data_IF_900591406450
#
_entry.id   IF_900591406450
#
_cell.length_a   1.000
_cell.length_b   1.000
_cell.length_c   1.000
_cell.angle_alpha   90.00
_cell.angle_beta   90.00
_cell.angle_gamma   90.00
#
_symmetry.space_group_name_H-M   'P 1'
#
loop_
_entity.id
_entity.type
_entity.pdbx_description
1 polymer ?
#
# COMPACT_ATOMS: atom_id res chain seq x y z
N UNK A 1 -15.05 45.85 -22.42
CA UNK A 1 -15.95 44.76 -21.51
C UNK A 1 -15.37 43.50 -22.24
N UNK A 2 -15.01 42.41 -21.38
CA UNK A 2 -14.96 41.14 -22.06
C UNK A 2 -13.49 40.29 -21.07
N UNK A 3 -12.99 40.74 -19.65
CA UNK A 3 -11.87 40.25 -19.34
C UNK A 3 -12.43 39.50 -17.85
N UNK A 4 -13.51 38.79 -17.62
CA UNK A 4 -13.78 38.53 -16.25
C UNK A 4 -14.75 37.27 -16.19
N UNK A 5 -14.19 36.47 -16.76
CA UNK A 5 -15.17 35.14 -16.80
C UNK A 5 -14.20 33.54 -16.80
N UNK A 6 -13.24 33.61 -16.45
CA UNK A 6 -12.37 32.37 -16.26
C UNK A 6 -11.56 32.82 -15.00
N UNK A 7 -12.08 32.68 -14.05
CA UNK A 7 -11.55 32.77 -12.53
C UNK A 7 -12.55 31.47 -11.32
N UNK A 8 -13.68 30.78 -12.04
CA UNK A 8 -14.27 30.24 -11.27
C UNK A 8 -14.59 28.54 -10.87
N UNK A 9 -13.50 28.39 -11.75
CA UNK A 9 -13.37 25.99 -11.77
C UNK A 9 -12.12 25.97 -11.24
N UNK A 10 -11.50 27.25 -10.19
CA UNK A 10 -10.73 25.73 -9.48
C UNK A 10 -11.22 25.71 -7.80
N UNK A 11 -12.26 24.75 -7.43
CA UNK A 11 -12.37 24.47 -6.53
C UNK A 11 -11.63 24.48 -5.50
N UNK A 12 -11.69 24.40 -4.08
CA UNK A 12 -10.86 24.33 -2.77
C UNK A 12 -10.07 23.45 -3.04
N UNK A 13 -8.92 22.60 -2.48
CA UNK A 13 -8.24 21.65 -2.44
C UNK A 13 -9.17 20.76 -1.85
N UNK A 14 -9.19 19.24 -2.10
CA UNK A 14 -10.12 18.47 -1.26
C UNK A 14 -9.42 17.82 -0.26
N UNK A 15 -9.56 18.47 1.00
CA UNK A 15 -9.13 18.33 2.37
C UNK A 15 -10.10 16.75 2.24
N UNK A 16 -8.56 15.67 2.54
CA UNK A 16 -9.25 14.55 2.54
C UNK A 16 -9.58 14.57 4.40
N UNK A 17 -10.61 14.17 4.76
CA UNK A 17 -11.44 13.76 5.94
C UNK A 17 -11.17 12.16 5.83
N UNK A 18 -10.14 11.85 6.28
CA UNK A 18 -9.86 10.46 6.38
C UNK A 18 -9.53 9.80 7.85
N UNK A 19 -10.70 9.59 8.77
CA UNK A 19 -10.04 8.73 9.78
C UNK A 19 -9.45 7.54 9.77
N UNK A 20 -8.15 7.79 10.08
CA UNK A 20 -7.22 6.56 10.02
C UNK A 20 -7.43 5.55 11.21
N UNK A 21 -7.48 4.58 11.42
CA UNK A 21 -6.61 3.28 12.23
C UNK A 21 -6.43 1.93 11.02
N UNK A 22 -5.02 2.12 10.05
CA UNK A 22 -4.64 0.91 9.61
C UNK A 22 -3.67 0.47 10.01
N UNK A 23 -4.02 -0.66 10.94
CA UNK A 23 -2.96 -1.42 11.49
C UNK A 23 -2.22 -2.32 10.04
N UNK A 24 -1.14 -2.52 10.14
CA UNK A 24 -0.68 -3.70 8.90
C UNK A 24 -1.48 -4.64 8.42
N UNK A 25 -2.27 -5.63 9.48
CA UNK A 25 -3.21 -6.36 9.03
C UNK A 25 -4.38 -6.59 8.30
N UNK A 26 -4.60 -4.91 7.87
CA UNK A 26 -5.42 -5.00 7.09
C UNK A 26 -5.00 -4.64 5.55
N UNK A 27 -3.70 -4.28 5.41
CA UNK A 27 -3.37 -4.31 3.92
C UNK A 27 -2.84 -5.70 4.40
N UNK A 28 -2.36 -6.46 4.98
CA UNK A 28 -2.07 -8.17 4.82
C UNK A 28 -3.27 -8.80 4.37
N UNK A 29 -4.86 -8.16 5.00
CA UNK A 29 -5.86 -9.23 4.47
C UNK A 29 -6.52 -8.92 3.15
N UNK A 30 -6.01 -8.13 2.78
CA UNK A 30 -6.26 -7.04 1.16
C UNK A 30 -5.32 -8.12 0.11
N UNK A 31 -4.03 -7.97 0.77
CA UNK A 31 -2.78 -8.77 -0.40
C UNK A 31 -3.16 -9.78 -0.51
N UNK A 32 -4.06 -11.25 0.81
CA UNK A 32 -3.26 -12.34 0.75
C UNK A 32 -4.97 -12.83 1.13
N UNK A 33 -6.20 -12.45 1.77
CA UNK A 33 -6.87 -12.85 2.16
C UNK A 33 -8.40 -12.88 0.88
N UNK A 34 -9.11 -13.72 0.79
CA UNK A 34 -10.23 -13.96 0.37
C UNK A 34 -11.23 -13.35 0.97
N UNK A 35 -12.14 -12.35 1.23
CA UNK A 35 -13.00 -11.72 1.84
C UNK A 35 -13.73 -12.92 1.88
N UNK A 36 -14.69 -13.58 2.69
CA UNK A 36 -15.64 -14.19 2.55
C UNK A 36 -17.03 -13.97 1.52
N UNK A 37 -16.93 -12.59 1.85
CA UNK A 37 -18.11 -11.67 1.28
C UNK A 37 -18.04 -11.53 -0.61
N UNK A 38 -16.90 -12.00 -1.27
CA UNK A 38 -16.87 -11.63 -2.47
C UNK A 38 -18.09 -12.22 -3.31
N UNK A 39 -18.34 -11.27 -4.16
CA UNK A 39 -19.45 -11.67 -4.86
C UNK A 39 -18.99 -12.84 -5.87
N UNK A 40 -19.42 -14.12 -5.98
CA UNK A 40 -18.65 -15.21 -6.80
C UNK A 40 -19.29 -14.93 -7.88
N UNK A 41 -18.23 -14.68 -8.86
CA UNK A 41 -18.71 -14.72 -10.47
C UNK A 41 -18.57 -13.47 -11.27
N UNK A 42 -17.93 -12.30 -10.79
CA UNK A 42 -17.64 -10.91 -11.52
C UNK A 42 -16.20 -11.63 -12.57
N UNK A 43 -16.54 -11.26 -13.70
CA UNK A 43 -15.55 -11.62 -15.05
C UNK A 43 -15.27 -10.34 -15.20
N UNK A 44 -13.67 -10.11 -15.92
CA UNK A 44 -13.08 -8.89 -16.12
C UNK A 44 -12.82 -8.86 -17.72
N UNK A 45 -13.20 -7.95 -18.14
CA UNK A 45 -11.64 -7.92 -19.69
C UNK A 45 -11.41 -6.31 -19.98
N UNK A 46 -9.89 -6.86 -20.22
CA UNK A 46 -9.05 -5.78 -20.38
C UNK A 46 -9.61 -5.08 -22.02
N UNK A 47 -9.82 -3.97 -22.39
CA UNK A 47 -10.06 -3.79 -23.58
C UNK A 47 -9.21 -2.39 -24.27
N UNK A 48 -9.29 -2.29 -25.13
CA UNK A 48 -8.19 -1.35 -26.27
C UNK A 48 -9.34 -0.04 -26.37
N UNK A 49 -8.97 1.42 -25.98
CA UNK A 49 -10.21 2.32 -26.07
C UNK A 49 -9.44 2.58 -27.43
N UNK A 50 -8.81 2.76 -28.39
CA UNK A 50 -7.58 3.57 -29.11
C UNK A 50 -7.02 3.03 -30.06
N UNK A 51 -6.39 3.21 -30.80
CA UNK A 51 -5.37 2.11 -31.76
C UNK A 51 -3.87 2.68 -31.04
N UNK A 52 -3.83 3.65 -30.29
CA UNK A 52 -2.64 4.27 -29.67
C UNK A 52 -2.44 3.44 -27.99
N UNK A 53 -3.55 2.86 -27.72
CA UNK A 53 -3.65 2.38 -26.35
C UNK A 53 -2.89 1.15 -26.22
N UNK A 54 -2.44 0.28 -27.32
CA UNK A 54 -1.62 -0.95 -27.59
C UNK A 54 -0.17 -0.33 -26.86
N UNK A 55 0.19 0.70 -27.76
CA UNK A 55 1.93 1.15 -27.11
C UNK A 55 1.76 1.59 -25.92
N UNK A 56 0.94 2.25 -25.77
CA UNK A 56 0.64 2.88 -23.82
C UNK A 56 0.26 1.44 -22.88
N UNK A 57 -0.23 0.42 -23.26
CA UNK A 57 -0.58 -0.24 -22.23
C UNK A 57 1.09 -1.00 -21.81
N UNK A 58 1.53 -1.49 -23.12
CA UNK A 58 2.96 -2.32 -22.82
C UNK A 58 3.94 -1.12 -21.98
N UNK A 59 3.70 0.69 -22.04
CA UNK A 59 4.73 1.29 -21.02
C UNK A 59 4.44 1.16 -19.71
N UNK A 60 5.97 1.23 -19.27
CA UNK A 60 6.09 0.74 -17.47
C UNK A 60 5.75 2.58 -17.22
N UNK A 61 4.54 2.22 -15.78
CA UNK A 61 4.66 3.05 -14.69
C UNK A 61 5.26 2.17 -13.29
N UNK A 62 5.91 2.94 -12.98
CA UNK A 62 6.74 2.90 -11.59
C UNK A 62 6.97 1.31 -11.64
N UNK A 63 7.78 0.98 -12.42
CA UNK A 63 8.47 -0.79 -12.76
C UNK A 63 7.41 -1.77 -13.23
N UNK A 64 6.19 -1.28 -13.38
CA UNK A 64 5.06 -2.26 -14.14
C UNK A 64 4.40 -1.33 -15.41
N UNK A 65 4.46 -2.16 -16.40
CA UNK A 65 3.13 -2.07 -17.54
C UNK A 65 1.85 -1.79 -16.78
N UNK A 66 1.29 -0.90 -17.57
CA UNK A 66 -0.59 -0.65 -17.46
C UNK A 66 -1.20 -1.82 -17.44
N UNK A 67 -1.01 -2.55 -19.04
CA UNK A 67 -1.35 -3.69 -18.59
C UNK A 67 -1.42 -4.97 -16.99
N UNK A 68 -0.18 -4.99 -16.33
CA UNK A 68 -0.37 -5.86 -16.00
C UNK A 68 -0.53 -5.29 -14.15
N UNK A 69 -0.84 -3.84 -14.55
CA UNK A 69 -1.51 -3.06 -13.38
C UNK A 69 -2.74 -3.70 -13.27
N UNK A 70 -3.63 -3.17 -14.61
CA UNK A 70 -4.98 -3.35 -14.91
C UNK A 70 -5.04 -4.89 -14.68
N UNK A 71 -4.70 -6.17 -15.01
CA UNK A 71 -4.60 -7.68 -14.66
C UNK A 71 -4.68 -7.73 -13.38
N UNK A 72 -3.20 -6.92 -12.23
CA UNK A 72 -3.64 -7.49 -10.99
C UNK A 72 -5.14 -6.51 -10.00
N UNK A 73 -5.15 -5.36 -10.67
CA UNK A 73 -6.19 -4.33 -10.29
C UNK A 73 -7.72 -5.39 -10.30
N UNK A 74 -7.76 -5.96 -11.38
CA UNK A 74 -9.09 -6.91 -12.23
C UNK A 74 -8.81 -7.85 -10.96
N UNK A 75 -8.18 -8.75 -10.31
CA UNK A 75 -7.71 -9.86 -9.87
C UNK A 75 -8.29 -9.55 -8.40
N UNK A 76 -7.30 -8.33 -7.73
CA UNK A 76 -7.94 -7.72 -6.40
C UNK A 76 -9.23 -7.57 -6.17
N UNK A 77 -9.61 -6.93 -7.34
CA UNK A 77 -11.22 -6.52 -7.18
C UNK A 77 -12.52 -7.40 -7.09
N UNK A 78 -11.95 -8.75 -7.64
CA UNK A 78 -12.58 -10.38 -7.43
C UNK A 78 -12.73 -10.70 -8.47
N UNK A 79 -12.29 -10.51 -9.97
CA UNK A 79 -12.53 -11.55 -11.00
C UNK A 79 -12.03 -12.56 -10.74
N UNK A 80 -12.39 -13.29 -11.02
CA UNK A 80 -12.29 -14.93 -11.47
C UNK A 80 -11.90 -15.37 -12.67
N UNK A 81 -12.41 -14.56 -13.76
CA UNK A 81 -12.01 -14.63 -15.20
C UNK A 81 -11.25 -13.45 -15.74
N UNK A 82 -10.09 -12.73 -16.30
CA UNK A 82 -9.90 -12.13 -16.54
C UNK A 82 -9.36 -12.15 -18.29
N UNK A 83 -10.69 -11.49 -19.35
CA UNK A 83 -10.07 -11.70 -20.41
C UNK A 83 -9.03 -10.26 -21.12
N UNK A 84 -8.02 -10.94 -22.07
CA UNK A 84 -7.00 -10.21 -22.20
C UNK A 84 -6.91 -10.83 -23.95
N UNK A 85 -6.88 -9.93 -24.87
CA UNK A 85 -6.91 -9.82 -26.16
C UNK A 85 -5.43 -10.17 -26.34
N UNK A 86 -4.98 -11.34 -27.33
CA UNK A 86 -4.14 -11.85 -27.27
C UNK A 86 -2.73 -10.78 -27.54
N UNK A 87 -2.96 -9.41 -28.92
CA UNK A 87 -2.07 -8.62 -29.16
C UNK A 87 -2.07 -7.75 -27.66
N UNK A 88 -2.12 -7.89 -26.44
CA UNK A 88 -1.54 -7.34 -24.81
C UNK A 88 -0.55 -8.58 -24.27
N UNK A 89 -0.38 -9.10 -25.04
CA UNK A 89 0.60 -10.83 -24.67
C UNK A 89 1.88 -10.02 -24.48
N UNK A 90 2.87 -9.41 -23.27
CA UNK A 90 4.45 -9.45 -23.68
C UNK A 90 5.28 -10.26 -22.37
N UNK A 91 6.07 -9.66 -23.22
CA UNK A 91 7.43 -10.68 -21.79
C UNK A 91 7.22 -10.26 -20.43
N UNK A 92 6.34 -8.94 -20.37
CA UNK A 92 6.37 -8.17 -18.89
C UNK A 92 5.23 -9.13 -18.52
N UNK A 93 3.97 -9.02 -18.89
CA UNK A 93 2.88 -9.88 -18.44
C UNK A 93 3.09 -10.91 -18.41
N UNK A 94 3.98 -11.85 -19.11
CA UNK A 94 4.38 -13.40 -19.02
C UNK A 94 5.34 -13.44 -17.89
N UNK A 95 6.50 -12.88 -17.37
CA UNK A 95 6.85 -12.34 -16.30
C UNK A 95 5.84 -12.56 -15.22
N UNK A 96 5.14 -11.72 -15.00
CA UNK A 96 3.80 -11.61 -14.14
C UNK A 96 3.27 -12.59 -13.76
N UNK A 97 2.74 -13.04 -14.65
CA UNK A 97 2.04 -14.50 -14.63
C UNK A 97 2.84 -15.79 -13.93
N UNK A 98 3.72 -15.91 -14.30
CA UNK A 98 4.71 -16.88 -13.75
C UNK A 98 4.88 -17.14 -12.34
N UNK A 99 5.40 -15.22 -11.40
CA UNK A 99 5.32 -15.12 -10.53
C UNK A 99 3.87 -14.62 -9.55
N UNK A 100 2.79 -14.87 -10.49
CA UNK A 100 1.50 -14.84 -9.35
C UNK A 100 0.40 -16.00 -10.18
N UNK A 101 0.90 -17.18 -9.41
CA UNK A 101 -0.44 -18.29 -10.17
C UNK A 101 -1.86 -17.73 -9.99
N UNK A 102 -1.94 -17.08 -8.97
CA UNK A 102 -3.62 -16.99 -8.63
C UNK A 102 -4.38 -16.13 -10.37
N UNK A 103 -2.71 -15.01 -10.69
CA UNK A 103 -3.17 -14.44 -11.86
C UNK A 103 -3.52 -15.04 -13.15
N UNK A 104 -2.34 -16.05 -13.01
CA UNK A 104 -1.76 -16.86 -13.95
C UNK A 104 -3.24 -17.97 -14.48
N UNK A 105 -3.88 -18.48 -13.20
CA UNK A 105 -4.86 -19.19 -13.41
C UNK A 105 -6.88 -18.12 -13.62
N UNK A 106 -6.26 -16.94 -13.59
CA UNK A 106 -7.41 -16.59 -13.90
C UNK A 106 -7.80 -15.60 -15.23
N UNK A 107 -6.57 -15.64 -15.70
CA UNK A 107 -6.08 -14.84 -17.36
C UNK A 107 -6.48 -15.92 -18.40
N UNK A 108 -7.21 -15.55 -19.44
CA UNK A 108 -7.72 -16.10 -20.51
C UNK A 108 -7.52 -15.23 -21.65
N UNK A 109 -6.26 -16.03 -22.77
CA UNK A 109 -6.16 -15.43 -24.06
C UNK A 109 -7.32 -15.11 -24.78
N UNK A 110 -7.41 -14.25 -25.35
CA UNK A 110 -8.67 -14.47 -26.49
C UNK A 110 -7.65 -13.98 -27.91
N UNK A 111 -8.56 -14.91 -28.51
CA UNK A 111 -7.83 -14.55 -29.78
C UNK A 111 -9.01 -14.29 -31.02
N UNK A 112 -9.05 -13.68 -31.89
CA UNK A 112 -9.79 -13.18 -32.88
C UNK A 112 -11.04 -14.15 -33.18
N UNK A 113 -11.97 -14.11 -32.80
CA UNK A 113 -13.28 -15.33 -33.02
C UNK A 113 -13.56 -15.86 -31.54
N UNK A 114 -12.51 -15.94 -31.10
CA UNK A 114 -12.42 -16.46 -29.23
C UNK A 114 -14.07 -16.43 -28.78
N UNK A 115 -14.94 -17.13 -28.37
CA UNK A 115 -16.42 -17.52 -27.98
C UNK A 115 -16.26 -16.81 -26.76
N UNK A 116 -17.50 -15.71 -26.33
CA UNK A 116 -17.91 -15.35 -24.91
C UNK A 116 -17.55 -15.82 -23.83
N UNK A 117 -16.81 -16.57 -23.11
CA UNK A 117 -16.80 -17.00 -21.92
C UNK A 117 -17.97 -17.91 -21.01
N UNK A 118 -18.27 -18.75 -21.21
CA UNK A 118 -19.56 -19.61 -20.25
C UNK A 118 -19.85 -18.70 -19.01
N UNK A 119 -20.79 -18.24 -18.91
CA UNK A 119 -21.39 -18.20 -17.28
C UNK A 119 -22.60 -17.87 -17.18
N UNK A 120 -23.22 -17.36 -15.92
CA UNK A 120 -24.76 -17.00 -15.69
C UNK A 120 -24.77 -15.91 -16.63
N UNK A 121 -25.80 -15.75 -17.47
CA UNK A 121 -26.58 -14.14 -17.81
C UNK A 121 -26.35 -13.20 -17.30
N UNK A 122 -26.38 -13.17 -16.01
CA UNK A 122 -26.58 -12.09 -14.49
C UNK A 122 -25.40 -11.68 -14.12
N UNK A 123 -24.04 -12.32 -14.69
CA UNK A 123 -22.61 -12.30 -14.58
C UNK A 123 -22.26 -10.84 -14.82
N UNK A 124 -21.78 -10.15 -14.26
CA UNK A 124 -21.31 -9.10 -14.77
C UNK A 124 -19.77 -9.17 -15.16
N UNK A 125 -19.83 -8.23 -15.91
CA UNK A 125 -18.48 -7.65 -16.55
C UNK A 125 -17.52 -6.20 -16.23
N UNK A 126 -16.59 -6.33 -15.63
CA UNK A 126 -15.86 -5.50 -15.66
C UNK A 126 -14.49 -5.25 -16.58
N UNK A 127 -15.41 -4.37 -17.56
CA UNK A 127 -13.74 -3.22 -18.25
C UNK A 127 -13.46 -2.27 -18.21
N UNK A 128 -12.10 -2.93 -18.16
CA UNK A 128 -10.67 -1.88 -17.72
C UNK A 128 -10.21 -1.95 -19.28
N UNK A 129 -9.74 -0.16 -19.23
CA UNK A 129 -9.20 0.19 -20.56
C UNK A 129 -7.64 -0.37 -20.22
N UNK A 130 -7.14 -0.99 -21.04
CA UNK A 130 -5.75 -1.49 -20.56
C UNK A 130 -4.51 -0.42 -20.68
N UNK A 131 -4.64 0.82 -21.22
CA UNK A 131 -3.91 2.04 -21.29
C UNK A 131 -4.38 2.57 -20.07
N UNK A 132 -4.48 2.06 -19.08
CA UNK A 132 -4.76 3.19 -17.92
C UNK A 132 -4.58 2.65 -16.24
N UNK A 133 -4.19 3.71 -15.50
CA UNK A 133 -3.98 3.77 -14.30
C UNK A 133 -5.21 3.57 -13.23
N UNK A 134 -5.73 2.27 -12.96
CA UNK A 134 -7.14 2.20 -11.82
C UNK A 134 -6.20 1.64 -10.51
N UNK A 135 -6.67 2.34 -9.71
CA UNK A 135 -6.93 1.42 -8.65
C UNK A 135 -7.83 1.00 -8.40
N UNK A 136 -7.93 -0.15 -7.04
CA UNK A 136 -8.68 -1.49 -6.93
C UNK A 136 -9.61 -0.74 -5.88
N UNK A 137 -9.80 -0.10 -4.74
CA UNK A 137 -10.67 0.61 -4.62
C UNK A 137 -11.78 1.50 -5.48
N UNK A 138 -11.59 1.77 -6.65
CA UNK A 138 -12.33 2.61 -7.50
C UNK A 138 -12.90 1.82 -8.64
N UNK A 139 -12.31 0.29 -8.67
CA UNK A 139 -13.32 -0.95 -9.07
C UNK A 139 -14.06 -1.63 -8.05
N UNK A 140 -13.78 -1.20 -6.90
CA UNK A 140 -15.00 -2.13 -5.95
C UNK A 140 -15.88 -1.07 -5.98
N UNK A 141 -15.61 -0.32 -5.56
CA UNK A 141 -16.70 1.21 -5.66
C UNK A 141 -17.80 0.80 -6.62
N UNK A 142 -17.58 0.94 -8.00
CA UNK A 142 -18.08 0.85 -9.22
C UNK A 142 -18.66 -0.58 -9.03
N UNK A 143 -18.48 -1.47 -8.33
CA UNK A 143 -19.19 -3.43 -8.09
C UNK A 143 -19.91 -3.21 -7.61
N UNK A 144 -20.05 -2.38 -6.35
CA UNK A 144 -20.59 -2.50 -5.06
C UNK A 144 -22.20 -2.36 -4.89
N UNK A 145 -22.50 -1.51 -5.73
CA UNK A 145 -24.19 -1.62 -5.83
C UNK A 145 -24.10 -2.18 -7.49
N UNK A 146 -23.85 -3.22 -7.81
CA UNK A 146 -23.69 -4.06 -9.50
C UNK A 146 -25.74 -4.92 -9.26
N UNK A 147 -26.68 -4.28 -8.53
CA UNK A 147 -28.17 -4.33 -8.46
C UNK A 147 -28.77 -3.79 -9.40
N UNK A 148 -28.08 -2.41 -10.51
CA UNK A 148 -28.61 -1.80 -11.27
C UNK A 148 -28.24 -2.74 -12.82
N UNK A 149 -29.57 -3.30 -13.29
CA UNK A 149 -29.75 -3.67 -14.91
C UNK A 149 -28.94 -2.94 -15.98
N UNK A 150 -28.69 -1.69 -15.49
CA UNK A 150 -28.33 -0.72 -17.20
C UNK A 150 -27.43 -0.43 -16.99
N UNK A 151 -26.36 -0.92 -15.53
CA UNK A 151 -24.54 -0.85 -15.85
C UNK A 151 -24.25 0.51 -15.08
N UNK A 152 -23.20 0.70 -15.02
CA UNK A 152 -22.62 1.87 -14.07
C UNK A 152 -21.20 1.56 -14.62
N UNK A 153 -20.63 3.14 -14.96
CA UNK A 153 -19.13 3.49 -15.41
C UNK A 153 -18.65 4.46 -14.34
N UNK A 154 -16.93 4.45 -14.64
CA UNK A 154 -16.31 5.51 -14.23
C UNK A 154 -15.73 6.16 -15.17
N UNK A 155 -15.53 7.16 -15.17
CA UNK A 155 -14.82 8.23 -16.55
C UNK A 155 -14.52 9.18 -15.69
N UNK A 156 -12.76 9.44 -16.24
CA UNK A 156 -12.07 10.47 -15.97
C UNK A 156 -12.03 11.99 -16.43
N UNK A 157 -13.36 11.69 -17.49
CA UNK A 157 -13.56 13.15 -17.71
C UNK A 157 -15.60 12.81 -18.50
N UNK A 158 -16.01 13.90 -18.59
CA UNK A 158 -17.18 14.10 -19.15
C UNK A 158 -17.27 13.64 -20.42
N UNK A 159 -16.58 13.70 -21.16
CA UNK A 159 -16.19 12.82 -22.71
C UNK A 159 -15.93 11.52 -22.92
N UNK A 160 -15.55 11.27 -21.62
CA UNK A 160 -15.58 9.43 -21.24
C UNK A 160 -15.16 8.45 -22.33
N UNK A 161 -13.80 8.76 -23.65
CA UNK A 161 -13.50 7.95 -24.12
C UNK A 161 -13.33 6.69 -23.68
N UNK A 162 -12.50 6.86 -22.67
CA UNK A 162 -11.66 5.46 -21.99
C UNK A 162 -12.38 5.43 -20.86
N UNK A 163 -14.06 5.39 -20.56
CA UNK A 163 -14.01 4.59 -19.29
C UNK A 163 -13.87 3.10 -18.35
N UNK A 164 -13.75 3.08 -17.40
CA UNK A 164 -14.10 1.83 -16.61
C UNK A 164 -15.53 1.44 -16.37
N UNK A 165 -16.11 0.53 -16.55
CA UNK A 165 -17.44 0.26 -16.91
C UNK A 165 -17.81 -1.08 -16.41
N UNK A 166 -18.95 -1.63 -15.43
CA UNK A 166 -19.32 -2.89 -15.37
C UNK A 166 -20.89 -2.90 -15.95
N UNK A 167 -20.74 -3.87 -16.80
CA UNK A 167 -22.04 -4.31 -17.93
C UNK A 167 -22.68 -6.02 -17.10
N UNK A 168 -23.64 -5.61 -18.00
CA UNK A 168 -24.24 -6.53 -17.95
C UNK A 168 -23.88 -7.90 -19.36
N UNK A 169 -23.97 -8.99 -19.22
CA UNK A 169 -23.04 -9.79 -19.97
C UNK A 169 -24.29 -9.83 -21.36
N UNK A 170 -25.11 -9.41 -21.24
CA UNK A 170 -25.81 -9.46 -22.77
C UNK A 170 -25.04 -8.24 -23.63
N UNK A 171 -24.75 -6.84 -22.89
CA UNK A 171 -24.19 -5.86 -23.18
C UNK A 171 -22.70 -6.05 -24.19
N UNK A 172 -21.98 -7.32 -23.22
CA UNK A 172 -20.80 -7.46 -23.46
C UNK A 172 -20.73 -8.28 -24.54
N UNK A 173 -21.87 -8.85 -24.48
CA UNK A 173 -21.78 -10.13 -25.89
C UNK A 173 -21.87 -9.45 -27.34
N UNK A 174 -22.76 -7.96 -26.96
CA UNK A 174 -22.70 -7.30 -28.67
C UNK A 174 -21.95 -6.67 -29.26
N UNK A 175 -20.84 -6.60 -28.14
CA UNK A 175 -19.40 -6.16 -28.53
C UNK A 175 -18.34 -7.35 -28.79
N UNK A 176 -18.48 -8.61 -28.71
CA UNK A 176 -17.65 -9.55 -27.79
C UNK A 176 -16.79 -9.37 -29.33
N UNK A 177 -17.01 -9.70 -30.69
CA UNK A 177 -15.94 -9.86 -31.62
C UNK A 177 -14.84 -8.85 -31.52
N UNK A 178 -15.44 -7.55 -31.41
CA UNK A 178 -14.20 -6.03 -31.83
C UNK A 178 -13.33 -6.61 -30.31
N UNK A 179 -14.13 -6.94 -29.04
CA UNK A 179 -13.62 -7.01 -27.73
C UNK A 179 -12.30 -8.41 -28.07
N UNK A 180 -12.59 -9.11 -28.43
CA UNK A 180 -11.73 -10.55 -28.44
C UNK A 180 -10.75 -10.47 -29.52
N UNK A 181 -10.72 -9.37 -30.69
CA UNK A 181 -10.09 -9.58 -31.58
C UNK A 181 -8.90 -8.05 -31.21
N UNK A 182 -9.50 -7.47 -29.96
CA UNK A 182 -8.44 -6.21 -29.32
C UNK A 182 -8.36 -5.34 -30.36
N UNK A 183 -9.76 -4.82 -31.17
CA UNK A 183 -9.68 -3.83 -31.58
C UNK A 183 -10.19 -2.03 -30.98
N UNK A 184 -10.08 -1.16 -31.42
CA UNK A 184 -10.27 -0.16 -30.73
C UNK A 184 -11.74 -0.16 -30.58
N UNK A 185 -12.40 0.24 -29.33
CA UNK A 185 -13.58 0.08 -28.83
C UNK A 185 -14.87 1.09 -28.31
N UNK A 186 -13.29 2.58 -27.59
CA UNK A 186 -13.85 3.10 -26.61
C UNK A 186 -14.82 4.22 -27.26
N UNK A 187 -15.31 4.35 -28.57
CA UNK A 187 -16.20 5.66 -29.18
C UNK A 187 -17.70 4.61 -29.08
N UNK A 188 -16.87 3.45 -29.57
CA UNK A 188 -18.77 2.77 -29.58
C UNK A 188 -19.14 2.21 -28.13
N UNK A 189 -18.15 1.93 -27.18
CA UNK A 189 -18.54 1.98 -25.70
C UNK A 189 -18.91 3.32 -25.04
N UNK A 190 -18.16 4.04 -24.81
CA UNK A 190 -18.46 5.59 -24.54
C UNK A 190 -20.49 6.18 -25.26
N UNK A 191 -20.45 5.41 -26.27
CA UNK A 191 -21.82 5.93 -26.94
C UNK A 191 -22.91 4.83 -26.31
N UNK A 192 -22.62 3.56 -26.34
CA UNK A 192 -23.84 2.72 -25.86
C UNK A 192 -23.77 2.93 -23.97
N UNK A 193 -22.59 2.79 -23.35
CA UNK A 193 -23.24 3.69 -22.42
C UNK A 193 -23.65 4.77 -21.72
N UNK A 194 -23.56 6.22 -22.45
CA UNK A 194 -24.53 6.90 -22.67
C UNK A 194 -26.28 6.74 -23.50
N UNK A 195 -26.14 6.01 -24.50
CA UNK A 195 -27.54 5.65 -24.93
C UNK A 195 -28.25 4.82 -23.73
N UNK A 196 -27.38 3.57 -23.06
CA UNK A 196 -27.71 3.02 -22.06
C UNK A 196 -28.24 3.29 -20.93
N UNK A 197 -28.20 4.51 -20.79
CA UNK A 197 -28.35 5.19 -19.42
C UNK A 197 -27.25 4.62 -18.20
N UNK A 198 -26.46 4.33 -18.65
CA UNK A 198 -25.53 3.91 -17.45
C UNK A 198 -25.09 4.89 -16.45
N UNK A 199 -25.32 4.69 -14.96
CA UNK A 199 -24.70 5.42 -14.19
C UNK A 199 -23.34 5.95 -14.24
N UNK A 200 -23.19 7.32 -14.06
CA UNK A 200 -21.99 7.66 -13.82
C UNK A 200 -21.56 8.42 -11.86
N UNK A 201 -20.43 7.04 -11.86
CA UNK A 201 -19.99 6.87 -10.30
C UNK A 201 -18.54 7.37 -9.98
N UNK A 202 -18.28 9.11 -9.31
CA UNK A 202 -17.70 9.20 -8.56
C UNK A 202 -16.43 8.36 -8.06
N UNK A 203 -14.91 8.57 -8.72
CA UNK A 203 -13.83 7.87 -8.61
C UNK A 203 -13.83 8.49 -6.88
N UNK A 204 -13.33 7.38 -5.67
CA UNK A 204 -12.84 7.33 -4.79
C UNK A 204 -11.78 7.28 -4.46
N UNK A 205 -11.18 6.74 -5.49
CA UNK A 205 -9.60 6.57 -5.35
C UNK A 205 -9.08 6.89 -7.02
N UNK A 206 -7.81 6.59 -6.96
CA UNK A 206 -6.91 6.57 -8.46
C UNK A 206 -7.72 6.29 -9.73
N UNK A 207 -7.97 6.83 -11.14
CA UNK A 207 -8.32 7.04 -12.13
C UNK A 207 -7.53 7.64 -12.83
N UNK A 208 -6.88 7.54 -13.94
CA UNK A 208 -6.18 8.13 -14.71
C UNK A 208 -5.81 7.13 -15.95
N UNK A 209 -6.45 7.67 -17.14
CA UNK A 209 -6.41 7.30 -18.82
C UNK A 209 -5.02 7.69 -18.97
N UNK A 210 -4.40 6.70 -19.61
CA UNK A 210 -2.90 7.32 -20.42
C UNK A 210 -2.82 6.90 -21.78
N UNK A 211 -3.42 8.31 -22.60
CA UNK A 211 -3.19 8.64 -23.73
C UNK A 211 -1.77 9.24 -24.57
N UNK A 212 -0.98 9.82 -23.21
CA UNK A 212 -0.05 9.88 -24.34
C UNK A 212 1.37 9.80 -22.93
N UNK A 213 2.56 11.11 -23.38
CA UNK A 213 3.56 10.50 -22.43
C UNK A 213 3.63 11.10 -21.11
N UNK A 214 2.66 12.66 -21.33
CA UNK A 214 2.53 13.34 -20.15
C UNK A 214 1.45 13.00 -19.28
N UNK A 215 0.06 12.35 -19.64
CA UNK A 215 -0.71 11.15 -18.94
C UNK A 215 -0.13 10.12 -18.04
N UNK A 216 0.73 9.53 -18.53
CA UNK A 216 1.78 8.50 -18.43
C UNK A 216 2.45 8.94 -16.86
N UNK A 217 3.75 10.39 -17.34
CA UNK A 217 4.18 10.91 -15.97
C UNK A 217 3.01 10.96 -15.03
N UNK A 218 2.13 11.98 -15.20
CA UNK A 218 1.43 12.03 -14.37
C UNK A 218 0.27 11.13 -13.11
N UNK A 219 0.26 10.30 -14.46
CA UNK A 219 0.10 8.40 -13.85
C UNK A 219 1.03 7.78 -12.70
N UNK A 220 2.28 7.97 -12.89
CA UNK A 220 3.18 7.74 -12.39
C UNK A 220 3.20 8.42 -10.92
N UNK A 221 3.44 9.84 -10.90
CA UNK A 221 3.05 10.64 -9.73
C UNK A 221 2.22 10.61 -9.22
N UNK A 222 1.09 10.30 -9.34
CA UNK A 222 -0.24 9.66 -8.54
C UNK A 222 0.12 8.71 -7.98
N UNK A 223 0.87 7.48 -8.38
CA UNK A 223 0.98 6.70 -8.01
C UNK A 223 2.23 6.40 -6.69
N UNK A 224 2.94 7.76 -6.59
CA UNK A 224 3.78 7.84 -5.37
C UNK A 224 3.03 8.78 -4.79
N UNK A 225 2.48 9.51 -5.44
CA UNK A 225 1.62 10.45 -4.08
C UNK A 225 0.32 9.44 -3.39
N UNK A 226 0.05 8.48 -3.84
CA UNK A 226 -0.68 7.26 -2.94
C UNK A 226 -0.07 6.42 -2.25
N UNK A 227 1.19 6.06 -2.28
CA UNK A 227 2.29 5.37 -1.19
C UNK A 227 2.26 5.83 0.26
N UNK A 228 1.72 6.92 0.80
CA UNK A 228 1.72 7.83 1.98
C UNK A 228 0.74 6.51 2.41
N UNK A 229 1.02 6.47 3.92
CA UNK A 229 0.12 5.40 4.67
C UNK A 229 -0.44 6.55 6.15
N UNK A 230 -2.05 6.75 6.06
CA UNK A 230 -2.76 7.08 7.58
C UNK A 230 -1.89 7.24 8.64
N UNK A 231 -1.18 5.98 9.19
CA UNK A 231 -0.79 5.81 9.71
C UNK A 231 0.96 6.74 10.52
N UNK A 232 1.15 7.30 9.52
CA UNK A 232 2.64 7.52 9.09
C UNK A 232 2.52 8.77 10.07
N UNK A 233 3.67 8.67 11.45
CA UNK A 233 3.94 9.62 12.07
C UNK A 233 4.28 11.29 11.55
N UNK A 234 4.73 12.36 12.42
CA UNK A 234 4.93 13.32 11.67
C UNK A 234 6.33 13.40 10.99
N UNK A 235 7.45 12.88 11.26
CA UNK A 235 8.86 12.64 11.13
C UNK A 235 9.28 11.53 10.10
N UNK A 236 7.60 10.51 9.88
CA UNK A 236 7.73 9.61 8.48
C UNK A 236 7.21 10.46 7.51
N UNK A 237 6.06 11.24 7.41
CA UNK A 237 5.37 12.14 6.33
C UNK A 237 6.37 13.25 6.32
N UNK A 238 7.41 13.70 6.92
CA UNK A 238 7.64 14.58 6.26
C UNK A 238 8.92 14.77 5.77
N UNK A 239 9.74 13.89 6.62
CA UNK A 239 10.91 13.41 6.48
C UNK A 239 11.54 12.06 5.85
N UNK A 240 11.40 10.74 6.54
CA UNK A 240 11.53 9.55 5.77
C UNK A 240 10.88 9.12 4.73
N UNK A 241 9.32 9.53 4.33
CA UNK A 241 8.97 9.36 2.89
C UNK A 241 9.54 10.14 1.50
N UNK A 242 9.82 11.21 2.07
CA UNK A 242 10.36 11.85 0.93
C UNK A 242 11.98 11.73 0.35
N UNK A 243 12.61 11.19 1.11
CA UNK A 243 13.72 10.36 0.97
C UNK A 243 13.51 9.04 0.40
N UNK A 244 12.68 8.23 1.37
CA UNK A 244 11.93 6.71 0.65
C UNK A 244 11.57 6.92 -0.77
N UNK A 245 10.69 7.93 -1.04
CA UNK A 245 10.27 8.17 -1.90
C UNK A 245 11.30 8.38 -3.49
N UNK A 246 12.55 9.00 -2.95
CA UNK A 246 13.72 9.17 -3.60
C UNK A 246 14.23 7.75 -4.27
N UNK A 247 14.41 7.16 -3.26
CA UNK A 247 15.40 6.50 -3.26
C UNK A 247 14.37 4.92 -4.05
N UNK A 248 13.04 4.90 -4.02
CA UNK A 248 12.18 4.29 -4.73
C UNK A 248 11.72 4.47 -5.81
N UNK A 249 11.97 5.66 -6.49
CA UNK A 249 12.03 5.99 -7.61
C UNK A 249 13.26 5.67 -8.58
N UNK A 250 14.60 5.59 -7.95
CA UNK A 250 16.07 5.01 -8.55
C UNK A 250 15.88 3.68 -8.74
N UNK A 251 15.44 3.05 -7.31
CA UNK A 251 14.91 1.48 -7.79
C UNK A 251 13.88 0.55 -7.90
N UNK A 252 12.93 1.19 -8.36
CA UNK A 252 11.77 0.36 -9.01
C UNK A 252 11.70 -0.44 -10.16
N UNK A 253 12.41 0.24 -11.01
CA UNK A 253 12.90 -0.06 -12.40
C UNK A 253 14.01 -1.28 -12.40
N UNK A 254 14.81 -1.30 -11.63
CA UNK A 254 15.95 -2.10 -11.23
C UNK A 254 15.57 -3.76 -11.01
N UNK A 255 16.71 -4.39 -10.86
CA UNK A 255 16.42 -5.64 -10.01
C UNK A 255 16.27 -5.72 -8.75
N UNK A 256 16.35 -4.51 -7.86
CA UNK A 256 16.40 -4.70 -6.51
C UNK A 256 15.23 -5.25 -5.86
N UNK A 257 15.23 -6.65 -4.92
CA UNK A 257 13.97 -6.72 -4.64
C UNK A 257 13.85 -6.31 -3.08
N UNK A 258 12.01 -5.87 -2.38
CA UNK A 258 12.11 -5.56 -1.35
C UNK A 258 12.57 -5.93 -0.44
N UNK A 259 13.08 -7.58 -0.32
CA UNK A 259 13.63 -8.27 0.91
C UNK A 259 15.41 -8.01 0.47
N UNK A 260 15.98 -7.70 -0.28
CA UNK A 260 17.04 -7.05 -0.09
C UNK A 260 17.04 -5.29 0.37
N UNK A 261 16.51 -4.62 0.21
CA UNK A 261 16.29 -3.59 1.41
C UNK A 261 15.60 -3.52 2.55
N UNK A 262 15.09 -5.01 3.11
CA UNK A 262 15.33 -4.82 4.38
C UNK A 262 16.32 -5.33 4.86
N UNK A 263 17.15 -6.54 4.49
CA UNK A 263 18.70 -6.75 4.57
C UNK A 263 19.77 -5.60 4.84
N UNK A 264 18.89 -4.69 4.23
CA UNK A 264 20.09 -3.30 4.14
C UNK A 264 19.86 -2.80 4.84
N UNK A 265 18.64 -2.59 5.47
CA UNK A 265 17.95 -1.80 6.57
C UNK A 265 18.48 -2.43 8.00
N UNK A 266 18.67 -3.83 8.28
CA UNK A 266 19.06 -4.68 9.33
C UNK A 266 20.21 -4.40 9.23
N UNK A 267 21.08 -4.46 8.26
CA UNK A 267 22.67 -4.57 8.68
C UNK A 267 23.14 -2.58 9.00
N UNK A 268 22.36 -1.99 9.01
CA UNK A 268 22.38 -0.36 9.09
C UNK A 268 22.08 -0.02 10.61
N UNK A 269 20.67 -0.80 10.69
CA UNK A 269 20.03 -0.75 11.77
C UNK A 269 21.22 -1.63 12.92
N UNK A 270 21.70 -2.50 13.00
CA UNK A 270 22.58 -3.19 13.47
C UNK A 270 24.16 -2.14 13.50
N UNK A 271 24.62 -1.61 12.58
CA UNK A 271 25.78 -1.06 13.07
C UNK A 271 24.94 0.45 14.10
N UNK A 272 23.87 0.72 13.70
CA UNK A 272 23.00 1.75 14.68
C UNK A 272 22.76 1.89 16.35
N UNK A 273 22.75 -0.26 16.43
CA UNK A 273 22.70 -0.51 18.03
C UNK A 273 24.46 -0.38 18.55
N UNK A 274 25.04 -1.11 17.53
CA UNK A 274 26.66 -0.95 17.89
C UNK A 274 27.00 0.82 18.07
N UNK A 275 26.64 1.55 17.31
CA UNK A 275 26.87 2.87 17.81
C UNK A 275 26.59 3.64 19.04
N UNK A 276 25.43 3.00 19.46
CA UNK A 276 24.68 3.35 20.80
C UNK A 276 25.64 2.72 21.90
N UNK A 277 25.83 1.41 21.97
CA UNK A 277 26.62 0.74 22.59
C UNK A 277 28.43 0.86 22.87
N UNK A 278 28.91 1.63 21.44
CA UNK A 278 29.96 2.41 22.23
C UNK A 278 29.99 3.70 23.10
N UNK A 279 28.51 3.70 23.04
CA UNK A 279 28.83 5.09 24.44
C UNK A 279 29.62 6.45 24.35
N UNK A 280 30.20 6.31 23.49
CA UNK A 280 30.54 8.10 23.09
C UNK A 280 29.72 8.80 22.32
N UNK A 281 30.00 10.02 22.95
CA UNK A 281 28.60 11.39 22.76
C UNK A 281 28.58 11.17 20.76
N UNK A 282 29.57 11.27 20.20
CA UNK A 282 29.83 11.63 18.71
C UNK A 282 29.23 9.87 17.99
N UNK A 283 29.14 8.93 18.71
CA UNK A 283 29.11 7.42 18.01
C UNK A 283 27.32 7.09 18.35
N UNK A 284 27.11 7.98 19.75
CA UNK A 284 25.57 8.28 19.82
C UNK A 284 25.03 8.98 18.85
N UNK A 285 25.50 9.71 18.22
CA UNK A 285 25.07 10.81 17.13
C UNK A 285 24.73 10.30 15.81
N UNK A 286 26.20 9.31 15.88
CA UNK A 286 26.23 8.62 14.57
C UNK A 286 25.07 7.38 14.57
N UNK A 287 24.84 7.04 15.56
CA UNK A 287 23.51 5.68 16.00
C UNK A 287 22.21 6.53 15.69
N UNK A 288 21.69 7.56 15.68
CA UNK A 288 21.03 8.25 15.23
C UNK A 288 20.64 8.33 13.76
N UNK A 289 21.56 9.02 13.29
CA UNK A 289 21.55 8.95 11.42
C UNK A 289 21.97 7.74 10.93
N UNK A 290 22.17 6.47 11.28
CA UNK A 290 22.35 5.34 11.08
C UNK A 290 20.50 4.73 11.24
N UNK A 291 20.36 4.90 12.32
CA UNK A 291 18.59 4.25 12.18
C UNK A 291 18.20 5.20 11.53
N UNK A 292 18.11 6.69 11.47
CA UNK A 292 17.16 7.70 10.24
C UNK A 292 17.24 6.66 8.76
N UNK A 293 18.51 6.56 8.82
CA UNK A 293 19.20 5.68 7.19
C UNK A 293 18.45 4.35 6.81
N UNK A 294 18.25 3.61 8.21
CA UNK A 294 17.53 2.09 8.15
C UNK A 294 16.06 2.45 7.68
N UNK A 295 15.82 3.42 8.81
CA UNK A 295 14.06 3.41 8.62
C UNK A 295 13.89 3.84 7.64
N UNK A 296 14.51 4.63 6.40
CA UNK A 296 14.41 4.81 4.99
C UNK A 296 14.14 3.79 4.11
N UNK A 297 15.33 2.85 4.19
CA UNK A 297 15.41 2.04 3.72
C UNK A 297 14.30 0.88 3.87
N UNK A 298 13.95 0.84 5.15
CA UNK A 298 12.51 -0.35 5.30
C UNK A 298 11.62 0.70 5.17
N UNK A 299 11.21 2.09 4.81
CA UNK A 299 10.02 2.80 4.05
C UNK A 299 9.95 2.28 2.65
N UNK A 300 11.45 2.38 1.72
CA UNK A 300 11.44 2.09 0.53
C UNK A 300 10.97 0.44 0.00
N UNK A 301 11.38 -0.25 0.95
CA UNK A 301 10.95 -1.48 0.61
C UNK A 301 9.57 -2.19 0.37
N UNK A 302 8.97 -1.45 1.62
CA UNK A 302 7.56 -1.34 1.65
C UNK A 302 6.96 -0.77 0.34
N UNK A 303 7.36 0.40 -0.12
CA UNK A 303 7.01 1.26 -1.53
C UNK A 303 7.29 0.40 -2.70
N UNK A 304 8.29 -0.53 -2.83
CA UNK A 304 8.57 -1.09 -3.72
C UNK A 304 8.01 -2.69 -3.71
N UNK A 305 7.30 -2.93 -2.84
CA UNK A 305 6.90 -4.12 -3.00
C UNK A 305 5.58 -3.37 -3.23
N UNK A 306 4.63 -2.80 -2.50
CA UNK A 306 3.35 -2.35 -3.45
C UNK A 306 3.38 -1.82 -4.68
N UNK A 307 4.29 -1.15 -5.40
CA UNK A 307 4.64 -0.65 -6.57
C UNK A 307 4.79 -1.68 -7.65
N UNK A 308 5.51 -3.07 -7.28
CA UNK A 308 6.06 -3.70 -7.88
C UNK A 308 4.90 -5.27 -7.90
N UNK A 309 4.03 -4.91 -6.61
CA UNK A 309 3.10 -6.33 -6.27
C UNK A 309 3.86 -7.25 -5.81
N UNK A 310 5.57 -7.17 -5.58
CA UNK A 310 6.10 -8.13 -4.58
C UNK A 310 5.59 -8.16 -3.35
N UNK A 311 4.72 -7.86 -2.49
CA UNK A 311 3.97 -8.15 -1.53
C UNK A 311 3.96 -9.33 -0.87
N UNK A 312 4.46 -10.29 0.20
CA UNK A 312 4.39 -11.27 0.43
C UNK A 312 4.51 -11.66 2.24
N UNK A 313 3.80 -12.86 2.41
CA UNK A 313 3.65 -12.99 4.01
C UNK A 313 5.10 -12.85 4.39
N UNK A 314 6.01 -13.66 3.65
CA UNK A 314 7.36 -13.37 4.13
C UNK A 314 8.25 -12.63 4.82
N UNK A 315 7.93 -11.80 3.15
CA UNK A 315 8.62 -9.85 3.51
C UNK A 315 7.98 -9.13 4.93
N UNK A 316 6.45 -9.30 4.62
CA UNK A 316 6.02 -9.19 6.18
C UNK A 316 6.40 -9.32 7.41
N UNK A 317 6.83 -10.46 7.77
CA UNK A 317 7.37 -11.11 8.72
C UNK A 317 8.77 -10.60 8.94
N UNK A 318 9.68 -10.59 7.94
CA UNK A 318 10.93 -9.97 7.67
C UNK A 318 10.99 -8.96 8.06
N UNK A 319 9.91 -7.85 8.12
CA UNK A 319 9.75 -6.49 7.96
C UNK A 319 9.71 -6.45 9.67
N UNK A 320 8.93 -6.64 9.95
CA UNK A 320 8.27 -7.07 11.46
C UNK A 320 9.51 -7.53 12.38
N UNK A 321 10.07 -8.42 12.24
CA UNK A 321 11.18 -8.87 13.14
C UNK A 321 12.24 -7.84 13.06
N UNK A 322 12.99 -7.66 11.44
CA UNK A 322 13.68 -6.23 11.61
C UNK A 322 13.70 -4.97 12.06
N UNK A 323 12.34 -4.58 12.53
CA UNK A 323 11.85 -3.53 13.49
C UNK A 323 11.98 -3.98 14.64
N UNK A 324 11.60 -5.15 15.28
CA UNK A 324 11.74 -5.59 16.34
C UNK A 324 13.19 -5.58 16.97
N UNK A 325 14.18 -6.09 16.13
CA UNK A 325 15.60 -6.71 16.46
C UNK A 325 15.90 -5.25 16.93
N UNK A 326 15.66 -4.09 15.85
CA UNK A 326 16.34 -2.72 15.95
C UNK A 326 15.84 -2.15 17.14
N UNK A 327 15.03 -1.59 17.27
CA UNK A 327 14.15 -1.27 18.42
C UNK A 327 14.96 -1.28 19.40
N UNK A 328 14.55 -3.40 19.99
CA UNK A 328 14.78 -3.52 21.12
C UNK A 328 16.74 -3.94 21.41
N UNK A 329 16.83 -3.75 20.24
CA UNK A 329 18.78 -3.72 20.34
C UNK A 329 19.05 -2.52 20.71
N UNK A 330 18.22 -1.01 20.10
CA UNK A 330 18.80 0.40 20.65
C UNK A 330 18.18 0.90 22.16
N UNK A 331 16.84 0.19 22.36
CA UNK A 331 16.62 0.49 24.16
C UNK A 331 17.76 -0.42 24.72
N UNK A 332 18.18 -1.83 24.73
CA UNK A 332 19.29 -2.60 25.21
C UNK A 332 20.56 -1.93 25.40
N UNK A 333 20.81 -1.07 24.33
CA UNK A 333 22.10 -0.65 23.88
C UNK A 333 22.17 1.07 24.66
N UNK A 334 21.31 1.40 24.73
CA UNK A 334 20.97 2.67 25.84
C UNK A 334 21.07 2.22 27.00
N UNK A 335 20.75 1.54 27.82
CA UNK A 335 20.33 1.11 29.04
C UNK A 335 21.83 0.56 29.69
N UNK A 336 22.52 -0.23 28.65
CA UNK A 336 23.65 -0.54 29.30
C UNK A 336 24.89 0.20 28.81
N UNK A 337 24.51 1.02 28.52
CA UNK A 337 25.77 2.47 28.53
C UNK A 337 25.37 3.47 29.63
N UNK A 338 24.37 3.34 30.33
CA UNK A 338 23.63 4.22 31.24
C UNK A 338 24.80 3.41 32.13
N UNK A 339 25.04 2.55 32.80
CA UNK A 339 26.49 2.24 33.73
C UNK A 339 25.19 1.53 34.32
N UNK A 340 26.23 0.47 35.18
CA UNK A 340 26.02 -0.78 36.08
C UNK A 340 25.16 -2.10 35.83
N UNK A 341 25.13 -2.82 36.52
CA UNK A 341 24.41 -4.47 36.79
C UNK A 341 23.20 -4.13 36.67
N UNK A 342 22.14 -2.96 37.17
CA UNK A 342 20.86 -2.68 37.61
C UNK A 342 20.22 -2.22 35.88
N UNK A 343 21.52 -1.33 35.49
CA UNK A 343 20.84 -0.76 33.83
C UNK A 343 20.73 -1.74 32.92
N UNK A 344 21.83 -2.27 33.21
CA UNK A 344 21.41 -4.30 32.11
C UNK A 344 20.44 -4.88 32.31
N UNK A 345 19.75 -5.01 33.64
CA UNK A 345 18.63 -5.61 33.84
C UNK A 345 17.46 -4.79 33.27
N UNK A 346 17.71 -3.03 33.51
CA UNK A 346 16.46 -2.51 32.92
C UNK A 346 16.44 -2.27 31.48
N UNK A 347 17.72 -2.68 30.64
CA UNK A 347 17.66 -2.58 29.08
C UNK A 347 17.22 -3.76 28.69
N UNK A 348 17.68 -5.10 29.44
CA UNK A 348 16.29 -6.15 29.14
C UNK A 348 15.29 -5.80 29.08
N UNK A 349 14.82 -5.40 30.34
CA UNK A 349 13.53 -5.51 30.46
C UNK A 349 12.47 -4.49 29.36
N UNK A 350 13.34 -3.55 29.02
CA UNK A 350 12.43 -2.40 27.73
C UNK A 350 12.95 -3.75 26.54
N UNK A 351 13.48 -4.70 26.39
CA UNK A 351 14.11 -5.00 25.32
C UNK A 351 12.73 -6.00 25.19
N UNK A 352 12.51 -6.73 25.92
CA UNK A 352 11.70 -7.50 26.44
C UNK A 352 9.65 -6.69 26.20
N UNK A 353 9.60 -5.79 26.51
CA UNK A 353 8.39 -4.78 26.79
C UNK A 353 8.62 -4.67 25.10
N UNK A 354 9.95 -4.13 24.14
CA UNK A 354 9.50 -3.63 22.82
C UNK A 354 8.93 -5.09 22.27
N UNK A 355 9.32 -5.92 22.52
CA UNK A 355 9.25 -7.17 21.92
C UNK A 355 7.28 -8.03 22.26
N UNK A 356 7.66 -8.09 23.00
CA UNK A 356 5.93 -8.29 23.69
C UNK A 356 4.96 -7.38 22.83
N UNK A 357 5.25 -5.72 23.10
CA UNK A 357 4.58 -4.79 22.13
C UNK A 357 4.42 -5.19 20.89
N UNK A 358 5.26 -5.22 20.20
CA UNK A 358 5.87 -5.85 19.02
C UNK A 358 4.65 -7.21 18.68
N UNK A 359 4.84 -8.50 19.43
CA UNK A 359 4.07 -9.32 19.30
C UNK A 359 2.26 -9.03 19.30
N UNK A 360 2.20 -8.36 20.08
CA UNK A 360 0.76 -8.03 20.63
C UNK A 360 0.12 -7.62 19.30
N UNK A 361 0.74 -6.21 18.74
CA UNK A 361 0.49 -5.41 17.55
C UNK A 361 0.58 -6.47 16.14
N UNK A 362 1.03 -7.20 16.53
CA UNK A 362 0.61 -8.55 14.99
C UNK A 362 -0.29 -9.29 15.13
N UNK A 363 -0.62 -9.80 16.73
CA UNK A 363 -1.35 -11.19 16.54
C UNK A 363 -2.93 -10.69 17.00
N UNK A 364 -2.96 -9.94 17.78
CA UNK A 364 -4.02 -9.67 18.53
C UNK A 364 -5.14 -8.84 17.58
N UNK A 365 -6.42 -8.72 17.67
CA UNK A 365 -7.33 -8.55 16.51
C UNK A 365 -7.37 -7.08 17.21
N UNK A 366 -7.79 -6.52 16.08
CA UNK A 366 -8.10 -4.79 15.62
C UNK A 366 -9.15 -4.16 16.76
N UNK A 367 -9.88 -5.24 17.00
CA UNK A 367 -11.16 -4.74 18.39
C UNK A 367 -10.76 -4.68 19.65
N UNK A 368 -9.24 -5.68 19.83
CA UNK A 368 -8.94 -5.77 21.12
C UNK A 368 -7.70 -4.75 21.33
N UNK A 369 -7.43 -4.39 20.41
CA UNK A 369 -5.67 -3.38 20.07
C UNK A 369 -6.38 -1.83 20.85
N UNK A 370 -7.91 -1.38 19.97
CA UNK A 370 -8.29 -0.35 20.03
C UNK A 370 -8.92 -0.23 21.09
N UNK A 371 -9.72 -1.07 21.72
CA UNK A 371 -10.54 -1.24 22.97
C UNK A 371 -9.24 -0.72 24.21
N UNK A 372 -7.69 -1.20 23.54
CA UNK A 372 -6.64 -0.90 25.06
C UNK A 372 -6.46 0.37 25.14
N UNK A 373 -6.41 1.00 23.93
CA UNK A 373 -6.29 2.43 24.21
C UNK A 373 -7.31 3.37 23.21
N UNK A 374 -8.54 4.11 24.00
CA UNK A 374 -9.46 4.44 23.70
C UNK A 374 -8.70 6.09 23.54
N UNK A 375 -7.60 6.32 24.31
CA UNK A 375 -7.34 8.02 24.32
C UNK A 375 -6.00 8.27 23.43
N UNK A 376 -5.71 7.01 22.17
CA UNK A 376 -4.59 6.74 21.29
C UNK A 376 -3.33 7.44 21.66
N UNK A 377 -3.25 6.98 23.25
CA UNK A 377 -1.57 7.42 24.42
C UNK A 377 -0.93 6.36 23.67
N UNK A 378 -1.26 4.95 23.94
CA UNK A 378 -0.35 3.87 23.72
C UNK A 378 0.38 3.88 22.19
N UNK A 379 -0.76 4.58 21.37
CA UNK A 379 -0.04 5.14 19.85
C UNK A 379 1.17 5.47 19.75
N UNK A 380 0.99 6.64 20.53
CA UNK A 380 1.57 8.04 20.80
C UNK A 380 3.18 7.32 21.06
N UNK A 381 3.06 6.10 22.56
CA UNK A 381 3.96 5.57 23.03
C UNK A 381 4.72 4.83 21.88
N UNK A 382 4.26 4.15 21.24
CA UNK A 382 4.84 3.04 19.98
C UNK A 382 5.26 4.22 18.93
N UNK A 383 5.11 5.43 18.61
CA UNK A 383 5.48 6.11 17.61
C UNK A 383 6.74 6.41 17.31
N UNK A 384 6.98 6.26 15.85
CA UNK A 384 8.55 6.79 15.65
C UNK A 384 8.87 8.29 16.04
N UNK A 385 8.27 8.81 16.12
CA UNK A 385 8.59 10.30 16.46
C UNK A 385 8.51 10.35 17.93
N UNK A 386 8.11 9.17 19.12
CA UNK A 386 8.56 9.31 20.70
C UNK A 386 10.49 8.66 20.40
N UNK A 387 10.04 7.64 19.55
CA UNK A 387 11.39 6.91 19.41
C UNK A 387 13.23 8.14 19.33
N UNK A 388 12.57 9.05 17.89
CA UNK A 388 13.12 10.09 18.10
C UNK A 388 13.63 10.70 18.83
N UNK A 389 12.48 11.24 19.63
CA UNK A 389 12.71 12.01 21.16
C UNK A 389 13.80 11.24 22.34
N UNK A 390 13.22 9.99 22.10
CA UNK A 390 14.19 9.17 23.13
C UNK A 390 15.59 9.07 22.88
N UNK A 391 16.35 8.96 21.95
CA UNK A 391 17.33 8.57 21.06
C UNK A 391 17.96 10.02 21.26
N UNK A 392 17.42 10.92 20.33
CA UNK A 392 18.11 12.21 20.66
C UNK A 392 18.32 12.98 22.06
N UNK A 393 17.31 12.20 23.03
CA UNK A 393 17.15 12.47 24.49
C UNK A 393 18.65 12.12 25.15
N UNK A 394 18.74 10.81 24.58
CA UNK A 394 19.90 9.71 25.01
C UNK A 394 21.59 10.91 24.57
N UNK A 395 21.37 10.98 23.24
CA UNK A 395 22.40 11.80 22.97
C UNK A 395 22.62 12.79 24.10
N UNK A 396 21.77 13.81 24.20
CA UNK A 396 21.71 15.33 24.75
C UNK A 396 22.06 14.87 26.02
N UNK A 397 21.72 13.99 27.16
CA UNK A 397 22.17 13.44 28.32
C UNK A 397 23.65 12.66 28.29
N UNK A 398 24.20 11.97 27.18
CA UNK A 398 25.23 11.65 27.47
C UNK A 398 26.39 12.84 27.21
N UNK A 399 26.02 13.75 26.16
CA UNK A 399 26.97 15.17 26.09
C UNK A 399 26.91 16.11 27.37
N UNK A 400 25.70 16.52 27.86
CA UNK A 400 25.65 17.30 28.67
C UNK A 400 25.54 16.91 30.11
N UNK A 401 24.45 15.89 30.37
CA UNK A 401 23.99 15.39 31.62
C UNK A 401 24.05 14.32 31.86
N UNK A 402 25.06 13.16 32.00
CA UNK A 402 25.28 11.91 31.82
C UNK A 402 24.83 11.10 33.38
N UNK A 403 24.18 11.88 34.08
CA UNK A 403 23.37 11.28 35.51
C UNK A 403 22.20 11.35 35.17
N UNK A 404 21.32 11.90 33.56
CA UNK A 404 19.80 11.54 33.45
C UNK A 404 20.21 10.50 32.89
N UNK A 405 21.25 9.94 32.55
CA UNK A 405 20.93 8.48 31.58
C UNK A 405 20.19 7.55 32.12
N UNK A 406 20.67 6.78 33.70
CA UNK A 406 19.86 5.79 34.40
C UNK A 406 18.26 6.32 34.75
N UNK A 407 17.87 7.24 34.89
CA UNK A 407 16.62 8.03 35.29
C UNK A 407 15.71 7.38 33.63
N UNK A 408 16.50 8.09 32.63
CA UNK A 408 15.99 7.90 31.14
C UNK A 408 15.70 6.05 30.86
N UNK A 409 16.72 5.23 31.02
CA UNK A 409 17.08 4.08 31.11
C UNK A 409 15.61 3.20 31.62
N UNK A 410 15.15 3.51 33.38
CA UNK A 410 14.58 3.36 33.99
C UNK A 410 12.74 3.68 33.25
N UNK A 411 12.66 5.38 32.85
CA UNK A 411 11.63 5.28 32.41
C UNK A 411 11.25 4.94 30.92
N UNK A 412 12.04 4.28 30.27
CA UNK A 412 11.56 3.28 28.60
C UNK A 412 11.63 2.26 29.35
N UNK A 413 12.07 1.43 30.23
CA UNK A 413 11.99 0.64 30.71
C UNK A 413 10.29 -0.18 31.49
N UNK A 414 10.16 0.81 32.08
CA UNK A 414 8.83 1.16 32.46
C UNK A 414 7.71 1.32 31.58
N UNK A 415 7.71 2.55 29.98
CA UNK A 415 7.22 2.84 29.39
C UNK A 415 6.66 1.66 28.41
N UNK A 416 7.97 1.02 27.98
CA UNK A 416 7.91 0.12 26.94
C UNK A 416 7.18 -1.40 27.05
N UNK A 417 6.18 -1.40 28.59
CA UNK A 417 5.26 -2.55 29.11
C UNK A 417 4.13 -2.02 28.70
N UNK A 418 3.65 -0.92 28.30
CA UNK A 418 2.66 -0.37 29.00
C UNK A 418 1.41 -0.62 27.97
N UNK A 419 2.00 -1.09 26.39
CA UNK A 419 0.89 -1.72 25.31
C UNK A 419 0.73 -2.83 25.74
N UNK A 420 1.47 -3.67 25.73
CA UNK A 420 1.15 -5.14 26.17
C UNK A 420 0.13 -5.92 27.12
N UNK A 421 0.66 -5.09 28.19
CA UNK A 421 -0.02 -4.79 29.63
C UNK A 421 -1.48 -4.62 29.26
N UNK A 422 -1.74 -2.96 28.75
CA UNK A 422 -2.92 -2.73 28.48
C UNK A 422 -3.55 -3.72 27.42
N UNK A 423 -3.27 -4.33 26.23
CA UNK A 423 -3.95 -5.48 25.63
C UNK A 423 -4.27 -6.54 26.78
N UNK A 424 -3.12 -7.10 27.32
CA UNK A 424 -3.50 -8.28 28.29
C UNK A 424 -4.90 -8.21 29.28
N UNK A 425 -4.73 -6.59 29.86
CA UNK A 425 -5.73 -6.62 30.97
C UNK A 425 -7.50 -6.37 29.80
N UNK A 426 -7.65 -5.89 28.55
CA UNK A 426 -8.46 -5.65 27.63
C UNK A 426 -9.35 -7.20 27.38
N UNK A 427 -7.92 -8.15 27.24
CA UNK A 427 -8.32 -9.36 27.10
C UNK A 427 -9.32 -10.25 28.26
N UNK A 428 -8.83 -10.06 29.34
CA UNK A 428 -9.08 -10.61 30.37
C UNK A 428 -10.34 -9.92 31.03
N UNK A 429 -10.67 -8.33 30.51
CA UNK A 429 -11.75 -7.97 30.94
C UNK A 429 -13.22 -8.84 30.12
N UNK A 430 -12.34 -8.90 29.12
CA UNK A 430 -13.63 -9.53 27.68
C UNK A 430 -14.23 -10.60 27.83
N UNK A 431 -13.22 -11.85 28.66
CA UNK A 431 -13.35 -12.90 28.96
C UNK A 431 -14.46 -12.75 30.13
N UNK A 432 -14.37 -12.03 31.06
CA UNK A 432 -15.31 -11.72 32.10
C UNK A 432 -16.38 -11.09 32.43
N UNK A 433 -16.82 -10.52 31.49
CA UNK A 433 -18.15 -10.31 31.18
C UNK A 433 -19.05 -10.94 30.23
N UNK A 434 -18.24 -12.18 29.65
CA UNK A 434 -19.21 -13.65 29.15
C UNK A 434 -19.52 -14.31 30.00
#
# INVERSE_FOLDING_TARGET
>A
MGAARVRELAGPPLRNRYVAVTLPSEAFRLAVGASPDRPSGLSALLYLPDAASLRLATRSVAGRTLTVRGLVAALRAGASIIAVPANLRDTAVERALARMPALAAAVRWLEPGSPLPAGPPDQPWLLIPAASLVHVRSLQNLIAPAADPQGAMLAASAAGRAPVAVLPRATVGALWSRLAAGTPVGPNLARLLRGGGAQLRESTGLFVPVNDETARARAEEALFGALGIEADTSIDRYFHRRCSSWITRLLVGTSVTPNQLSMASLAIGSVAIWSFWRATPLSALSGVILYAIATIMDHADGEIARLTFQESRFGAHLDWTIDTIIHSGLVLGMAVTAGGGLMMLAGLFSALGVTLSALFAQYLPLEVAKGADPGGVLKILGSRDLVYVLLLSFVTFRWLVPSLLPPLAAVVAVGSQAYWIACLARIRQSRSGR
#
